data_IF_496688687114
#
_entry.id   IF_496688687114
#
_cell.length_a   1.000
_cell.length_b   1.000
_cell.length_c   1.000
_cell.angle_alpha   90.00
_cell.angle_beta   90.00
_cell.angle_gamma   90.00
#
_symmetry.space_group_name_H-M   'P 1'
#
loop_
_entity.id
_entity.type
_entity.pdbx_description
1 polymer ?
#
# COMPACT_ATOMS: atom_id res chain seq x y z
N UNK A 1 6.56 5.17 -15.37
CA UNK A 1 6.35 5.10 -13.98
C UNK A 1 4.92 4.06 -13.28
N UNK A 2 5.74 3.25 -12.42
CA UNK A 2 4.61 2.11 -11.55
C UNK A 2 3.91 2.74 -10.48
N UNK A 3 2.91 2.19 -10.54
CA UNK A 3 2.18 2.46 -8.79
C UNK A 3 1.75 1.18 -8.60
N UNK A 4 2.45 0.98 -7.17
CA UNK A 4 2.46 -0.23 -6.50
C UNK A 4 0.91 -0.37 -5.79
N UNK A 5 0.06 -1.73 -6.30
CA UNK A 5 -1.16 -1.66 -5.08
C UNK A 5 -1.39 -2.61 -4.41
N UNK A 6 -1.74 -2.61 -3.25
CA UNK A 6 -1.87 -3.75 -2.13
C UNK A 6 -2.99 -3.84 -1.91
N UNK A 7 -3.78 -5.23 -2.50
CA UNK A 7 -5.01 -5.41 -2.85
C UNK A 7 -4.97 -6.89 -2.80
N UNK A 8 -6.25 -7.54 -1.74
CA UNK A 8 -7.22 -8.84 -2.40
C UNK A 8 -8.55 -9.11 -2.29
N UNK A 9 -8.76 -9.44 -0.56
CA UNK A 9 -10.16 -9.70 -0.39
C UNK A 9 -11.10 -8.52 -0.90
N UNK A 10 -10.80 -7.25 -0.44
CA UNK A 10 -11.93 -6.27 -0.79
C UNK A 10 -12.00 -5.57 -2.07
N UNK A 11 -10.53 -6.04 -3.05
CA UNK A 11 -10.44 -5.58 -4.11
C UNK A 11 -9.90 -6.57 -5.13
N UNK A 12 -10.35 -6.96 -6.08
CA UNK A 12 -9.21 -8.26 -7.13
C UNK A 12 -8.48 -7.66 -7.64
N UNK A 13 -7.46 -8.47 -7.79
CA UNK A 13 -6.53 -7.82 -9.11
C UNK A 13 -6.86 -7.41 -10.67
N UNK A 14 -7.38 -8.34 -10.56
CA UNK A 14 -8.88 -8.16 -12.08
C UNK A 14 -9.30 -6.43 -12.09
N UNK A 15 -9.75 -6.15 -10.96
CA UNK A 15 -10.68 -4.62 -11.16
C UNK A 15 -9.52 -3.64 -10.67
N UNK A 16 -8.41 -3.92 -9.93
CA UNK A 16 -7.35 -3.09 -9.85
C UNK A 16 -7.08 -2.86 -11.12
N UNK A 17 -6.66 -3.79 -12.06
CA UNK A 17 -6.18 -3.47 -13.20
C UNK A 17 -7.32 -3.00 -14.91
N UNK A 18 -8.36 -3.07 -14.17
CA UNK A 18 -9.46 -2.56 -15.26
C UNK A 18 -9.26 -1.02 -14.92
N UNK A 19 -8.72 -0.70 -13.48
CA UNK A 19 -8.85 1.20 -13.41
C UNK A 19 -7.61 1.34 -14.25
N UNK A 20 -7.03 0.72 -13.42
CA UNK A 20 -5.44 0.92 -13.69
C UNK A 20 -4.02 -0.11 -14.45
N UNK A 21 -4.42 -0.42 -15.62
CA UNK A 21 -3.72 -1.37 -16.63
C UNK A 21 -2.39 -1.67 -16.31
N UNK A 22 -1.57 -1.00 -15.77
CA UNK A 22 -0.31 -0.67 -15.96
C UNK A 22 -0.07 -0.62 -13.94
N UNK A 23 -1.11 -0.93 -13.42
CA UNK A 23 -0.19 -1.26 -11.46
C UNK A 23 0.28 -2.43 -11.43
N UNK A 24 1.13 -2.21 -10.56
CA UNK A 24 1.81 -3.57 -10.00
C UNK A 24 1.04 -4.18 -9.08
N UNK A 25 -0.21 -5.24 -9.00
CA UNK A 25 -0.41 -4.85 -7.83
C UNK A 25 -0.12 -6.46 -7.27
N UNK A 26 -0.37 -5.99 -5.65
CA UNK A 26 0.55 -7.12 -4.67
C UNK A 26 -0.58 -7.87 -3.68
N UNK A 27 -0.57 -8.19 -3.16
CA UNK A 27 -1.11 -9.08 -2.20
C UNK A 27 -1.55 -8.05 -0.99
N UNK A 28 -2.52 -8.35 0.02
CA UNK A 28 -2.96 -7.55 0.84
C UNK A 28 -1.84 -7.12 1.91
N UNK A 29 -1.18 -5.90 2.30
CA UNK A 29 -0.13 -5.10 2.99
C UNK A 29 0.19 -6.12 4.34
N UNK A 30 1.57 -6.52 4.16
CA UNK A 30 2.27 -7.11 5.63
C UNK A 30 3.39 -6.27 6.36
N UNK A 31 3.71 -6.48 7.48
CA UNK A 31 4.78 -6.06 8.00
C UNK A 31 6.27 -5.95 6.54
N UNK A 32 7.18 -5.27 6.27
CA UNK A 32 8.25 -4.90 5.36
C UNK A 32 7.80 -4.92 4.17
N UNK A 33 6.30 -5.11 3.89
CA UNK A 33 6.25 -5.09 2.32
C UNK A 33 6.16 -3.64 1.65
N UNK A 34 5.97 -2.79 2.31
CA UNK A 34 5.73 -1.23 1.77
C UNK A 34 7.33 -0.86 1.60
N UNK A 35 8.30 -1.60 2.37
CA UNK A 35 9.72 -1.51 2.64
C UNK A 35 10.50 -1.88 0.82
N UNK A 36 9.97 -3.05 1.17
CA UNK A 36 10.51 -4.21 -0.15
C UNK A 36 9.84 -3.27 -1.37
N UNK A 37 8.85 -3.21 -1.56
CA UNK A 37 7.86 -2.53 -2.52
C UNK A 37 8.94 -1.63 -3.08
N UNK A 38 9.02 -0.65 -2.23
CA UNK A 38 9.63 0.72 -2.67
C UNK A 38 10.89 0.73 -3.29
N UNK A 39 12.00 -0.35 -2.26
CA UNK A 39 13.25 -0.62 -2.95
C UNK A 39 13.56 -1.92 -4.25
N UNK A 40 12.45 -2.84 -4.33
CA UNK A 40 12.37 -3.43 -5.79
C UNK A 40 11.90 -3.09 -6.96
N UNK A 41 11.05 -1.92 -6.68
CA UNK A 41 9.79 -1.13 -7.58
C UNK A 41 10.01 0.47 -7.90
N UNK A 42 10.19 1.40 -6.96
CA UNK A 42 10.82 2.46 -7.22
C UNK A 42 9.39 3.27 -7.94
N UNK A 43 8.12 2.99 -6.90
CA UNK A 43 6.75 3.16 -7.63
C UNK A 43 6.77 4.56 -7.29
N UNK A 44 5.88 5.58 -8.50
CA UNK A 44 5.44 6.80 -8.03
C UNK A 44 4.89 6.94 -7.22
N UNK A 45 3.88 5.91 -6.79
CA UNK A 45 2.71 5.85 -5.67
C UNK A 45 2.86 4.29 -5.09
N UNK A 46 2.18 4.60 -4.02
CA UNK A 46 1.58 3.15 -3.22
C UNK A 46 -0.17 3.30 -2.96
N UNK A 47 -0.78 2.29 -3.42
CA UNK A 47 -2.14 2.28 -2.86
C UNK A 47 -2.05 1.10 -2.44
N UNK A 48 -2.89 1.52 -0.74
CA UNK A 48 -3.35 0.47 0.34
C UNK A 48 -4.88 0.19 0.15
N UNK A 49 -4.87 -1.03 0.09
CA UNK A 49 -6.65 -1.51 0.01
C UNK A 49 -6.42 -2.05 1.41
N UNK A 50 -5.74 -3.19 0.61
CA UNK A 50 -6.21 -4.49 1.88
C UNK A 50 -4.55 -4.57 2.81
N UNK A 51 -4.94 -5.20 4.04
CA UNK A 51 -3.67 -5.77 5.06
C UNK A 51 -4.01 -6.82 5.55
N UNK A 52 -2.78 -7.72 5.69
CA UNK A 52 -3.15 -8.86 6.75
C UNK A 52 -2.51 -8.60 8.15
N UNK A 53 -2.87 -8.97 8.90
CA UNK A 53 -3.16 -9.23 10.82
C UNK A 53 -2.99 -10.54 11.57
N UNK A 54 -2.92 -10.29 12.71
CA UNK A 54 -3.52 -11.52 13.08
C UNK A 54 -2.13 -12.91 13.21
N UNK A 55 -1.95 -13.66 12.20
CA UNK A 55 -0.67 -14.38 11.91
C UNK A 55 -0.02 -14.01 11.26
N UNK A 56 0.03 -13.02 10.75
CA UNK A 56 1.31 -12.09 10.22
C UNK A 56 1.21 -10.72 10.86
N UNK A 57 2.19 -10.06 11.41
CA UNK A 57 2.13 -8.37 11.97
C UNK A 57 1.57 -7.68 10.76
N UNK A 58 0.82 -6.72 11.05
CA UNK A 58 0.37 -5.59 10.33
C UNK A 58 1.66 -5.15 9.66
N UNK A 59 1.18 -4.27 8.72
CA UNK A 59 2.33 -3.47 8.52
C UNK A 59 2.42 -1.98 9.28
N UNK A 60 3.79 -1.60 9.35
CA UNK A 60 3.99 -0.61 10.51
C UNK A 60 3.80 1.28 9.85
N UNK A 61 3.30 1.71 10.48
CA UNK A 61 3.24 3.00 10.72
C UNK A 61 4.65 3.63 10.28
N UNK A 62 5.14 2.81 10.46
CA UNK A 62 6.86 3.45 10.08
C UNK A 62 7.05 3.35 8.79
N UNK A 63 6.99 2.74 8.47
CA UNK A 63 7.44 1.63 6.53
C UNK A 63 6.65 2.78 5.82
N UNK A 64 5.27 3.08 5.92
CA UNK A 64 4.53 4.56 5.51
C UNK A 64 5.25 5.59 5.66
N UNK A 65 5.54 6.07 6.96
CA UNK A 65 6.09 7.52 7.18
C UNK A 65 7.54 7.28 6.59
N UNK A 66 8.04 5.86 6.11
CA UNK A 66 9.57 6.27 5.95
C UNK A 66 8.86 6.18 3.93
N UNK A 67 8.25 5.69 3.94
CA UNK A 67 7.73 6.24 2.47
C UNK A 67 7.97 7.17 1.52
N UNK A 68 6.88 8.31 2.78
CA UNK A 68 6.07 9.47 2.71
C UNK A 68 8.09 10.20 2.78
N UNK A 69 8.66 9.95 3.30
CA UNK A 69 9.42 10.89 3.70
C UNK A 69 10.93 9.77 2.25
N UNK A 70 10.43 9.32 1.43
CA UNK A 70 11.42 9.31 0.25
C UNK A 70 10.61 10.02 -0.72
N UNK A 71 10.12 11.03 -0.43
CA UNK A 71 8.60 11.77 -1.78
C UNK A 71 8.06 10.67 -2.31
N UNK A 72 7.18 9.38 -2.12
CA UNK A 72 6.46 8.78 -2.68
C UNK A 72 4.92 8.66 -1.84
N UNK A 73 3.95 9.45 -2.37
CA UNK A 73 3.07 9.30 -1.26
C UNK A 73 2.11 7.63 -1.52
N UNK A 74 1.35 7.59 -0.47
CA UNK A 74 0.74 6.61 -0.28
C UNK A 74 -0.64 6.99 0.22
N UNK A 75 -1.65 6.87 -0.41
CA UNK A 75 -2.86 6.42 -0.48
C UNK A 75 -3.52 5.11 0.33
N UNK A 76 -4.58 5.38 0.83
CA UNK A 76 -5.05 4.34 2.08
C UNK A 76 -6.31 4.14 1.56
N UNK A 77 -7.48 3.43 0.97
CA UNK A 77 -9.19 3.33 1.07
C UNK A 77 -9.12 1.82 1.10
N UNK A 78 -10.30 2.01 2.20
CA UNK A 78 -10.76 0.85 2.86
C UNK A 78 -9.81 -0.26 3.63
N UNK A 79 -10.53 -0.99 4.51
CA UNK A 79 -9.71 -2.01 5.47
C UNK A 79 -8.29 -1.49 5.98
N UNK A 80 -7.19 -2.47 6.02
CA UNK A 80 -6.02 -1.89 6.57
C UNK A 80 -5.61 -0.03 5.71
N UNK A 81 -6.29 -0.12 4.94
CA UNK A 81 -5.40 1.34 3.91
C UNK A 81 -6.57 2.24 4.61
N UNK A 82 -7.73 2.36 4.96
CA UNK A 82 -8.78 3.37 5.30
C UNK A 82 -7.55 3.22 7.11
N UNK A 83 -7.54 2.71 7.64
CA UNK A 83 -6.90 2.51 9.10
C UNK A 83 -5.59 3.80 9.14
N UNK A 84 -4.61 3.05 8.14
CA UNK A 84 -3.46 3.72 8.54
C UNK A 84 -3.47 5.15 7.93
N UNK A 85 -4.61 5.67 6.58
CA UNK A 85 -4.66 6.76 6.03
C UNK A 85 -4.97 7.79 7.00
N UNK A 86 -6.15 7.40 7.92
CA UNK A 86 -6.63 8.22 8.71
C UNK A 86 -5.39 8.40 10.18
N UNK A 87 -5.26 7.12 10.96
CA UNK A 87 -4.02 7.41 11.75
C UNK A 87 -2.64 8.05 10.82
N UNK A 88 -2.36 8.52 9.70
CA UNK A 88 -1.20 9.13 9.32
C UNK A 88 -1.57 10.47 8.51
N UNK A 89 -2.66 10.94 8.63
CA UNK A 89 -3.22 11.91 7.72
C UNK A 89 -2.68 13.21 7.74
N UNK A 90 -2.01 13.24 9.69
CA UNK A 90 -1.31 14.40 9.62
C UNK A 90 -0.02 14.92 9.17
N UNK A 91 0.70 13.72 8.34
CA UNK A 91 1.63 13.32 8.09
C UNK A 91 1.92 13.55 6.56
N UNK A 92 0.84 13.40 5.86
CA UNK A 92 0.84 13.48 4.15
C UNK A 92 -0.30 12.52 3.85
#
# INVERSE_FOLDING_TARGET
MTICVFAGPSLSHAEVQQVLPAARVLGPVRQGDVYRAVQQFQPAAIAIIDGSFQQVPAVWHKEILWSLAQGIPVYGAASMGALRAAELHPYG
#
